data_IF_158798491123
#
_entry.id   IF_158798491123
#
_cell.length_a   1.000
_cell.length_b   1.000
_cell.length_c   1.000
_cell.angle_alpha   90.00
_cell.angle_beta   90.00
_cell.angle_gamma   90.00
#
_symmetry.space_group_name_H-M   'P 1'
#
loop_
_entity.id
_entity.type
_entity.pdbx_description
1 polymer ?
#
# COMPACT_ATOMS: atom_id res chain seq x y z
N UNK A 1 -3.14 15.98 1.68
CA UNK A 1 -2.04 15.20 0.79
C UNK A 1 -2.58 13.48 1.00
N UNK A 2 -2.36 12.95 -0.36
CA UNK A 2 -3.04 11.75 -0.48
C UNK A 2 -1.51 10.54 -0.26
N UNK A 3 -2.45 9.33 0.54
CA UNK A 3 -1.39 8.29 0.46
C UNK A 3 -1.88 6.95 -0.07
N UNK A 4 -1.37 6.39 -0.67
CA UNK A 4 -1.47 5.28 -1.06
C UNK A 4 -0.18 4.44 -0.87
N UNK A 5 -1.37 2.91 -0.33
CA UNK A 5 -0.56 1.89 0.09
C UNK A 5 -0.18 0.50 -1.12
N UNK A 6 0.62 0.26 -1.41
CA UNK A 6 1.29 -0.72 -2.60
C UNK A 6 1.83 -2.18 -1.97
N UNK A 7 1.37 -3.14 -2.37
CA UNK A 7 1.79 -4.45 -1.62
C UNK A 7 1.93 -5.67 -2.93
N UNK A 8 3.00 -6.61 -2.74
CA UNK A 8 3.39 -7.66 -3.92
C UNK A 8 3.54 -8.77 -3.18
N UNK A 9 2.95 -10.32 -3.04
CA UNK A 9 3.59 -10.95 -2.50
C UNK A 9 3.95 -12.30 -3.51
N UNK A 10 3.18 -11.82 -5.29
CA UNK A 10 2.98 -13.21 -5.77
C UNK A 10 4.03 -12.76 -7.14
N UNK A 11 4.76 -12.91 -7.87
CA UNK A 11 5.23 -12.77 -9.79
C UNK A 11 4.08 -12.76 -10.29
N UNK A 12 4.55 -11.60 -11.61
CA UNK A 12 3.58 -11.28 -12.90
C UNK A 12 4.10 -11.65 -13.99
N UNK A 13 2.78 -11.12 -15.24
CA UNK A 13 4.07 -11.52 -16.25
C UNK A 13 4.99 -9.97 -16.26
N UNK A 14 4.54 -9.42 -15.79
CA UNK A 14 5.64 -7.93 -15.74
C UNK A 14 6.73 -8.32 -14.45
N UNK A 15 6.91 -9.28 -13.73
CA UNK A 15 8.60 -10.11 -13.42
C UNK A 15 7.94 -10.01 -11.82
N UNK A 16 8.77 -10.13 -10.91
CA UNK A 16 8.81 -9.99 -9.52
C UNK A 16 8.60 -9.45 -8.87
N UNK A 17 8.05 -9.49 -7.49
CA UNK A 17 7.16 -8.84 -6.69
C UNK A 17 8.33 -6.98 -6.62
N UNK A 18 9.20 -6.80 -6.60
CA UNK A 18 9.79 -5.38 -6.93
C UNK A 18 9.19 -4.46 -7.70
N UNK A 19 8.96 -5.60 -9.04
CA UNK A 19 9.35 -5.05 -10.53
C UNK A 19 7.37 -4.59 -10.53
N UNK A 20 6.80 -5.50 -10.26
CA UNK A 20 5.24 -5.18 -9.85
C UNK A 20 4.90 -3.91 -9.25
N UNK A 21 5.49 -3.72 -8.34
CA UNK A 21 5.22 -2.42 -7.41
C UNK A 21 5.77 -1.45 -8.30
N UNK A 22 6.73 -1.40 -8.96
CA UNK A 22 7.68 -0.47 -9.68
C UNK A 22 6.53 -0.71 -10.85
N UNK A 23 5.62 -0.98 -11.46
CA UNK A 23 5.09 -0.76 -12.75
C UNK A 23 3.89 -0.49 -12.16
N UNK A 24 3.57 -0.59 -11.22
CA UNK A 24 2.29 -0.05 -10.47
C UNK A 24 1.92 1.41 -10.18
N UNK A 25 3.43 2.08 -10.28
CA UNK A 25 3.77 3.53 -9.86
C UNK A 25 4.08 4.18 -11.05
N UNK A 26 4.80 3.40 -12.60
CA UNK A 26 4.51 4.00 -13.12
C UNK A 26 3.22 4.33 -14.24
N UNK A 27 2.15 3.30 -14.27
CA UNK A 27 0.84 3.12 -13.96
C UNK A 27 0.25 4.57 -13.71
N UNK A 28 0.69 4.94 -12.28
CA UNK A 28 -0.32 5.84 -11.76
C UNK A 28 0.42 6.80 -12.60
N UNK A 29 1.82 6.94 -12.81
CA UNK A 29 1.97 8.26 -13.68
C UNK A 29 1.43 8.31 -14.63
N UNK A 30 1.77 7.72 -15.58
CA UNK A 30 0.95 7.23 -17.38
C UNK A 30 -0.39 7.70 -16.76
N UNK A 31 -1.29 7.75 -15.87
CA UNK A 31 -2.52 8.13 -15.46
C UNK A 31 -2.53 9.80 -15.49
N UNK A 32 -1.57 10.45 -15.00
CA UNK A 32 -1.16 11.59 -14.57
C UNK A 32 -1.30 12.01 -13.16
N UNK A 33 -1.29 10.68 -12.37
CA UNK A 33 -0.54 11.01 -10.94
C UNK A 33 0.36 11.17 -10.36
N UNK A 34 0.75 12.23 -10.03
CA UNK A 34 2.13 12.55 -9.39
C UNK A 34 2.63 11.99 -8.13
N UNK A 35 3.64 11.24 -8.61
CA UNK A 35 4.27 10.53 -7.16
C UNK A 35 5.24 11.49 -6.86
N UNK A 36 4.75 12.22 -5.24
CA UNK A 36 5.67 12.98 -4.85
C UNK A 36 6.72 12.45 -4.04
N UNK A 37 6.80 11.80 -3.08
CA UNK A 37 7.33 10.71 -2.35
C UNK A 37 7.14 9.05 -2.39
N UNK A 38 8.46 8.32 -1.95
CA UNK A 38 7.45 6.63 -1.93
C UNK A 38 8.75 6.43 -1.04
N UNK A 39 8.42 5.52 -0.13
CA UNK A 39 8.96 4.84 1.30
C UNK A 39 10.36 4.00 0.80
N UNK A 40 10.84 3.25 1.13
CA UNK A 40 11.90 2.18 0.84
C UNK A 40 10.34 0.66 0.78
N UNK A 41 11.41 -0.20 -0.09
CA UNK A 41 10.40 -1.36 0.80
C UNK A 41 11.24 -1.92 2.55
N UNK A 42 9.39 -2.64 2.27
CA UNK A 42 9.53 -3.47 3.75
C UNK A 42 8.89 -5.03 3.23
N UNK A 43 9.62 -5.69 3.96
CA UNK A 43 8.87 -7.33 3.94
C UNK A 43 8.16 -7.50 5.02
N UNK A 44 7.06 -8.14 4.86
CA UNK A 44 6.42 -8.53 6.18
C UNK A 44 5.65 -9.88 5.55
N UNK A 45 5.29 -10.53 6.55
CA UNK A 45 5.24 -12.16 6.67
C UNK A 45 3.63 -11.88 6.25
N UNK A 46 3.14 -12.86 5.45
CA UNK A 46 1.35 -12.80 4.93
C UNK A 46 0.88 -13.20 5.75
N UNK A 47 -0.18 -12.69 6.31
CA UNK A 47 -1.58 -12.94 7.08
C UNK A 47 -2.61 -13.07 6.58
N UNK A 48 -3.61 -14.05 7.31
CA UNK A 48 -3.22 -14.78 8.66
C UNK A 48 -2.42 -16.37 8.24
N UNK A 49 -1.92 -16.43 6.77
CA UNK A 49 -1.21 -17.24 6.48
C UNK A 49 -0.40 -17.28 6.51
N UNK A 50 1.24 -17.78 7.45
CA UNK A 50 2.68 -17.41 7.12
C UNK A 50 3.38 -18.35 6.34
N UNK A 51 3.11 -19.10 6.06
CA UNK A 51 3.19 -20.51 4.78
C UNK A 51 3.45 -19.67 3.21
N UNK A 52 2.64 -18.68 2.87
CA UNK A 52 2.40 -17.77 1.89
C UNK A 52 3.23 -16.56 1.86
N UNK A 53 3.98 -16.47 0.32
CA UNK A 53 5.06 -15.84 0.16
C UNK A 53 4.46 -14.72 0.83
N UNK A 54 5.81 -14.18 1.30
CA UNK A 54 6.07 -12.50 2.22
C UNK A 54 5.63 -11.54 1.27
N UNK A 55 5.02 -10.29 1.18
CA UNK A 55 4.63 -9.58 1.00
C UNK A 55 6.11 -8.18 0.70
N UNK A 56 6.10 -7.64 -0.13
CA UNK A 56 6.61 -6.33 -0.26
C UNK A 56 5.46 -5.29 -0.31
N UNK A 57 5.93 -4.32 0.05
CA UNK A 57 5.23 -3.09 0.67
C UNK A 57 5.95 -1.62 0.23
N UNK A 58 5.25 -0.51 0.58
CA UNK A 58 5.56 0.57 0.65
C UNK A 58 4.14 1.27 0.49
N UNK A 59 4.19 2.31 0.62
CA UNK A 59 3.84 3.95 0.71
C UNK A 59 4.51 4.70 -0.06
N UNK A 60 3.88 5.66 -0.63
CA UNK A 60 3.56 6.48 -1.58
C UNK A 60 2.39 7.78 -1.13
N UNK A 61 3.31 9.32 -1.34
CA UNK A 61 2.50 10.37 -1.61
C UNK A 61 2.17 10.89 -2.66
N UNK A 62 1.19 11.11 -3.02
CA UNK A 62 0.66 11.82 -4.78
C UNK A 62 -0.08 12.96 -4.53
N UNK A 63 -0.47 13.80 -6.01
CA UNK A 63 -1.13 14.17 -5.92
C UNK A 63 -1.65 14.12 -7.25
N UNK A 64 -3.22 14.23 -7.26
CA UNK A 64 -4.30 14.18 -8.63
C UNK A 64 -5.50 15.19 -8.28
N UNK A 65 -5.87 15.71 -9.86
CA UNK A 65 -7.54 16.30 -9.48
C UNK A 65 -8.27 15.17 -9.20
N UNK A 66 -7.88 13.93 -9.12
CA UNK A 66 -9.06 12.92 -9.29
C UNK A 66 -10.01 13.05 -7.87
N UNK A 67 -11.29 12.50 -8.06
CA UNK A 67 -11.89 12.17 -6.75
C UNK A 67 -11.41 11.06 -6.31
N UNK A 68 -11.77 11.11 -4.73
CA UNK A 68 -11.43 8.73 -3.96
C UNK A 68 -11.91 8.28 -5.11
N UNK A 69 -13.76 8.35 -5.72
CA UNK A 69 -14.22 7.32 -6.57
C UNK A 69 -13.28 7.12 -7.03
N UNK A 70 -13.15 7.57 -8.47
CA UNK A 70 -12.11 7.73 -9.58
C UNK A 70 -10.56 7.53 -9.52
N UNK A 71 -10.17 7.73 -8.34
CA UNK A 71 -8.48 7.10 -8.13
C UNK A 71 -8.99 5.62 -8.12
N UNK A 72 -9.51 4.98 -6.41
CA UNK A 72 -9.58 4.31 -6.34
C UNK A 72 -10.21 2.87 -7.90
N UNK A 73 -10.72 3.77 -9.01
CA UNK A 73 -10.97 2.81 -9.85
C UNK A 73 -9.60 2.53 -10.69
N UNK A 74 -9.29 3.97 -10.56
CA UNK A 74 -7.56 3.71 -11.49
C UNK A 74 -7.08 2.56 -10.75
N UNK A 75 -6.60 2.57 -9.34
CA UNK A 75 -5.98 1.68 -8.50
C UNK A 75 -6.51 0.39 -9.23
N UNK A 76 -8.10 0.30 -8.84
CA UNK A 76 -8.41 -1.20 -9.40
C UNK A 76 -8.04 -1.93 -11.19
N UNK A 77 -7.93 -0.77 -11.80
CA UNK A 77 -7.79 -0.92 -13.31
C UNK A 77 -5.99 -1.73 -13.28
N UNK A 78 -5.46 -0.86 -11.91
CA UNK A 78 -3.96 -1.10 -12.42
C UNK A 78 -3.61 -2.73 -11.74
N UNK A 79 -4.49 -3.16 -10.70
CA UNK A 79 -4.20 -4.33 -10.05
C UNK A 79 -4.85 -5.43 -11.12
N UNK A 80 -5.50 -5.41 -11.74
CA UNK A 80 -6.19 -6.08 -12.94
C UNK A 80 -5.10 -6.21 -14.09
N UNK A 81 -4.79 -5.12 -14.50
CA UNK A 81 -3.45 -4.90 -15.29
C UNK A 81 -2.31 -6.04 -15.14
N UNK A 82 -1.91 -5.77 -13.26
CA UNK A 82 -0.73 -6.41 -12.88
C UNK A 82 -1.20 -7.90 -12.93
N UNK A 83 -2.41 -8.41 -13.26
CA UNK A 83 -2.72 -9.72 -13.14
C UNK A 83 -3.55 -10.28 -11.57
N UNK A 84 -3.81 -9.33 -11.04
CA UNK A 84 -4.55 -9.59 -9.98
C UNK A 84 -6.35 -10.12 -9.85
N UNK A 85 -6.10 -11.69 -9.95
CA UNK A 85 -7.42 -12.12 -10.01
C UNK A 85 -7.88 -12.30 -8.20
N UNK A 86 -8.66 -11.95 -7.68
CA UNK A 86 -9.79 -11.77 -6.75
C UNK A 86 -10.65 -13.14 -6.38
N UNK A 87 -10.12 -14.16 -5.22
CA UNK A 87 -10.67 -15.51 -5.22
C UNK A 87 -11.49 -15.34 -4.34
N UNK A 88 -10.17 -15.41 -3.21
CA UNK A 88 -10.89 -15.05 -1.42
C UNK A 88 -9.82 -13.91 -0.68
N UNK A 89 -10.61 -13.43 0.09
CA UNK A 89 -10.25 -12.52 0.85
C UNK A 89 -8.71 -12.77 1.44
N UNK A 90 -7.60 -12.33 1.13
CA UNK A 90 -6.15 -12.35 1.95
C UNK A 90 -5.69 -13.46 0.74
N UNK A 91 -6.11 -13.50 0.03
CA UNK A 91 -5.20 -14.51 -1.30
C UNK A 91 -3.99 -13.80 -1.13
N UNK A 92 -2.94 -14.87 -1.78
CA UNK A 92 -1.42 -14.34 -2.49
C UNK A 92 -1.77 -13.51 -3.74
N UNK A 93 -0.93 -12.61 -3.94
CA UNK A 93 -1.90 -11.71 -4.93
C UNK A 93 -0.61 -10.20 -5.57
N UNK A 94 -0.44 -10.25 -6.88
CA UNK A 94 0.30 -10.18 -7.93
C UNK A 94 0.79 -8.64 -7.48
N UNK A 95 -0.71 -7.84 -7.07
CA UNK A 95 -0.36 -6.30 -6.78
C UNK A 95 -1.46 -5.94 -6.35
N UNK A 96 -1.50 -5.04 -4.77
CA UNK A 96 -2.69 -4.75 -3.83
C UNK A 96 -2.40 -3.28 -4.01
N UNK A 97 -3.64 -2.20 -4.15
CA UNK A 97 -3.12 -0.84 -3.95
C UNK A 97 -4.60 -0.26 -3.07
N UNK A 98 -3.82 0.18 -2.30
CA UNK A 98 -5.39 1.16 -1.54
C UNK A 98 -4.65 2.37 -1.07
N UNK A 99 -6.39 3.19 -0.78
CA UNK A 99 -6.03 4.81 -1.03
C UNK A 99 -5.89 4.62 0.75
N UNK A 100 -4.74 5.00 1.37
CA UNK A 100 -4.22 5.12 3.02
C UNK A 100 -5.64 6.23 2.99
N UNK A 101 -4.70 7.47 3.02
CA UNK A 101 -5.40 8.59 3.94
C UNK A 101 -5.63 9.52 2.37
N UNK A 102 -6.75 10.35 2.06
CA UNK A 102 -6.93 11.38 1.21
C UNK A 102 -7.31 12.24 1.53
N UNK A 103 -6.38 13.27 1.82
CA UNK A 103 -6.23 15.12 2.50
C UNK A 103 -7.34 15.13 3.66
N UNK A 104 -7.25 13.90 4.51
CA UNK A 104 -7.79 13.78 5.65
C UNK A 104 -9.29 13.68 5.60
N UNK A 105 -10.08 13.48 4.68
CA UNK A 105 -11.12 12.86 4.39
C UNK A 105 -11.82 11.52 5.61
N UNK A 106 -12.14 11.77 6.12
CA UNK A 106 -13.26 11.00 6.54
C UNK A 106 -14.95 10.89 6.40
N UNK A 107 -14.72 9.97 5.32
CA UNK A 107 -16.05 9.70 4.48
C UNK A 107 -15.88 8.34 3.59
N UNK A 108 -17.09 8.27 3.46
CA UNK A 108 -17.70 6.28 3.32
C UNK A 108 -18.22 6.56 2.10
N UNK A 109 -17.55 6.35 0.82
CA UNK A 109 -18.36 6.08 -0.61
C UNK A 109 -18.64 4.59 -1.06
N UNK A 110 -19.72 4.81 -2.16
CA UNK A 110 -20.34 3.59 -2.54
C UNK A 110 -20.85 3.84 -4.03
N UNK A 111 -19.94 2.88 -4.67
CA UNK A 111 -19.76 2.99 -6.25
C UNK A 111 -19.59 1.41 -7.08
N UNK A 112 -20.02 1.55 -8.19
CA UNK A 112 -20.08 -0.12 -8.51
C UNK A 112 -19.95 -1.13 -7.62
N UNK A 113 -21.11 -1.00 -6.89
CA UNK A 113 -20.92 -2.17 -5.54
C UNK A 113 -19.43 -2.52 -4.80
N UNK A 114 -18.80 -1.76 -5.42
CA UNK A 114 -17.76 -1.53 -4.01
C UNK A 114 -17.90 0.19 -3.12
N UNK A 115 -17.04 -0.54 -1.66
CA UNK A 115 -17.15 0.45 -0.50
C UNK A 115 -15.63 1.14 -0.77
N UNK A 116 -15.79 2.41 -0.56
CA UNK A 116 -14.53 3.18 -0.19
C UNK A 116 -14.80 3.87 1.04
N UNK A 117 -13.72 3.59 2.13
CA UNK A 117 -13.93 4.17 3.30
C UNK A 117 -12.94 5.08 3.99
N UNK A 118 -12.96 6.06 3.72
CA UNK A 118 -11.38 6.85 3.91
C UNK A 118 -11.28 7.66 5.90
N UNK A 119 -10.45 7.68 6.28
CA UNK A 119 -9.49 6.84 6.03
C UNK A 119 -9.29 5.04 6.16
N UNK A 120 -8.50 4.42 5.46
CA UNK A 120 -8.62 3.25 5.15
C UNK A 120 -8.45 2.69 6.85
N UNK A 121 -9.79 1.62 7.16
CA UNK A 121 -10.30 1.40 8.48
C UNK A 121 -9.17 0.24 8.89
N UNK A 122 -8.11 -0.70 8.07
CA UNK A 122 -7.29 -0.96 8.52
C UNK A 122 -5.57 -0.87 9.22
N UNK A 123 -5.79 0.60 9.04
CA UNK A 123 -4.56 2.08 8.75
C UNK A 123 -4.26 1.48 10.32
N UNK A 124 -4.53 2.14 11.22
CA UNK A 124 -3.70 1.72 12.66
C UNK A 124 -3.43 0.64 13.60
N UNK A 125 -3.84 -0.62 12.48
CA UNK A 125 -3.30 -1.62 13.17
C UNK A 125 -2.30 -2.48 11.93
N UNK A 126 -1.64 -1.74 10.93
CA UNK A 126 -1.00 -2.75 9.72
C UNK A 126 0.47 -1.82 10.07
N UNK A 127 1.13 -2.72 10.26
CA UNK A 127 3.03 -1.97 10.24
C UNK A 127 3.31 -2.16 9.13
N UNK A 128 2.96 -2.62 8.07
CA UNK A 128 3.39 -2.23 6.57
C UNK A 128 2.87 -1.38 6.07
N UNK A 129 1.80 -1.10 6.87
CA UNK A 129 1.28 0.63 6.19
C UNK A 129 1.79 1.46 7.36
N UNK A 130 2.38 2.02 8.40
CA UNK A 130 2.50 2.92 9.07
C UNK A 130 4.02 2.77 8.73
N UNK A 131 5.02 1.74 9.14
CA UNK A 131 6.34 2.38 9.02
C UNK A 131 6.84 2.93 8.04
N UNK A 132 6.39 2.26 6.59
CA UNK A 132 6.54 3.30 5.14
C UNK A 132 6.15 4.10 5.51
N UNK A 133 4.89 4.96 5.96
CA UNK A 133 4.27 6.17 5.83
C UNK A 133 4.86 7.13 6.81
N UNK A 134 5.25 6.24 8.09
CA UNK A 134 6.28 7.07 9.35
C UNK A 134 7.08 7.85 8.25
N UNK A 135 8.26 7.08 7.20
CA UNK A 135 9.26 7.26 6.99
C UNK A 135 9.37 8.56 5.65
N UNK A 136 8.43 8.57 4.68
CA UNK A 136 7.61 10.08 3.98
C UNK A 136 7.09 10.80 4.43
N UNK A 137 6.47 10.89 5.72
CA UNK A 137 5.45 11.99 6.40
C UNK A 137 5.80 11.51 7.97
N UNK A 138 6.63 12.00 8.75
CA UNK A 138 6.59 11.32 9.96
C UNK A 138 5.95 12.51 11.43
N UNK A 139 5.55 13.58 10.64
CA UNK A 139 4.25 14.02 11.60
C UNK A 139 2.62 13.52 11.33
N UNK A 140 2.72 12.78 10.33
CA UNK A 140 1.28 12.26 9.86
C UNK A 140 0.67 12.16 11.13
N UNK A 141 -0.74 12.32 11.02
CA UNK A 141 -1.83 12.10 12.34
C UNK A 141 -2.95 11.19 11.65
N UNK A 142 -3.78 10.69 12.35
CA UNK A 142 -4.95 9.83 11.88
C UNK A 142 -5.87 10.93 11.59
N UNK A 143 -6.58 10.88 10.51
CA UNK A 143 -7.45 11.75 10.65
C UNK A 143 -8.84 12.11 11.57
N UNK A 144 -9.01 10.80 12.08
CA UNK A 144 -10.40 10.30 12.63
C UNK A 144 -9.82 10.50 14.08
N UNK A 145 -8.94 9.42 14.22
CA UNK A 145 -8.98 9.10 15.96
C UNK A 145 -7.68 10.39 16.13
N UNK A 146 -6.90 11.76 15.27
CA UNK A 146 -6.03 12.51 16.06
C UNK A 146 -4.82 11.77 16.14
N UNK A 147 -4.92 10.78 16.52
CA UNK A 147 -3.51 10.14 17.28
C UNK A 147 -2.34 9.93 16.01
N UNK A 148 -0.74 10.22 16.43
CA UNK A 148 0.31 10.57 15.97
C UNK A 148 0.69 9.29 14.78
N UNK A 149 1.61 9.38 14.38
CA UNK A 149 2.25 8.27 13.75
C UNK A 149 2.63 7.00 14.82
N UNK A 150 3.73 8.10 15.82
CA UNK A 150 4.43 7.00 16.97
C UNK A 150 3.60 6.45 17.59
N UNK A 151 2.43 7.22 18.52
CA UNK A 151 1.57 6.19 18.83
C UNK A 151 0.76 5.05 18.49
N UNK A 152 0.31 4.92 17.23
CA UNK A 152 0.05 3.95 16.25
C UNK A 152 0.89 3.06 16.72
N UNK A 153 2.51 3.17 15.81
CA UNK A 153 3.04 2.25 15.84
C UNK A 153 3.46 1.53 17.20
N UNK A 154 3.69 2.22 18.15
CA UNK A 154 3.87 1.89 19.63
C UNK A 154 2.80 0.78 20.04
N UNK A 155 1.79 0.81 19.28
CA UNK A 155 0.50 -0.45 19.57
C UNK A 155 0.63 -1.71 19.05
N UNK A 156 1.45 -1.81 17.86
CA UNK A 156 1.70 -2.64 17.12
C UNK A 156 2.53 -4.31 18.10
N UNK A 157 1.21 -4.80 18.12
CA UNK A 157 2.24 -6.23 18.74
C UNK A 157 3.38 -6.92 17.67
N UNK A 158 4.78 -6.55 17.63
CA UNK A 158 5.99 -6.42 17.74
C UNK A 158 5.90 -8.26 17.51
N UNK A 159 5.77 -9.19 18.25
CA UNK A 159 6.09 -10.32 18.31
C UNK A 159 5.36 -11.36 17.48
N UNK A 160 4.71 -10.87 16.64
CA UNK A 160 3.45 -12.25 15.64
C UNK A 160 4.17 -10.65 13.91
N UNK A 161 4.21 -9.55 13.88
CA UNK A 161 4.13 -8.38 12.90
C UNK A 161 5.66 -7.99 12.73
N UNK A 162 6.68 -9.56 12.38
CA UNK A 162 7.99 -8.48 12.14
C UNK A 162 7.86 -8.01 10.54
N UNK A 163 8.33 -6.92 10.44
CA UNK A 163 8.54 -5.93 8.99
C UNK A 163 10.23 -5.77 9.11
N UNK A 164 10.49 -5.64 8.30
CA UNK A 164 11.79 -5.61 7.83
C UNK A 164 12.21 -4.46 6.90
N UNK A 165 13.16 -3.53 6.54
CA UNK A 165 13.06 -2.74 5.91
C UNK A 165 14.16 -2.86 4.79
N UNK A 166 14.21 -3.45 3.47
CA UNK A 166 15.17 -4.22 2.67
C UNK A 166 16.20 -3.15 2.53
N UNK A 167 17.35 -3.13 2.24
CA UNK A 167 18.84 -2.35 1.78
C UNK A 167 18.76 -2.03 0.26
N UNK A 168 19.59 -1.42 0.17
CA UNK A 168 19.87 -1.64 -1.42
C UNK A 168 20.31 -3.08 -2.37
N UNK A 169 21.40 -3.47 -1.47
CA UNK A 169 22.06 -5.12 -1.78
C UNK A 169 20.81 -6.18 -1.49
N UNK A 170 19.87 -5.37 -0.64
CA UNK A 170 18.67 -6.85 -1.11
C UNK A 170 18.00 -6.78 -2.42
N UNK A 171 17.23 -5.51 -2.65
CA UNK A 171 16.53 -5.06 -3.26
C UNK A 171 17.46 -5.45 -4.75
N UNK A 172 18.78 -5.35 -4.99
CA UNK A 172 20.24 -5.85 -6.19
C UNK A 172 19.90 -7.19 -6.36
N UNK A 173 19.70 -8.10 -4.86
CA UNK A 173 19.74 -9.47 -5.19
C UNK A 173 18.41 -10.15 -5.80
N UNK A 174 17.15 -9.22 -5.35
CA UNK A 174 15.92 -9.73 -6.29
C UNK A 174 15.86 -9.13 -7.60
N UNK A 175 16.72 -8.47 -7.93
CA UNK A 175 16.17 -7.93 -9.95
C UNK A 175 17.39 -9.20 -10.55
N UNK A 176 18.17 -9.93 -9.81
CA UNK A 176 18.95 -10.70 -11.29
C UNK A 176 17.69 -12.01 -10.81
#
# INVERSE_FOLDING_TARGET
MIFIGIGSNLPSKFGNRIQNINFAISFLEEKGIKIIKKSSFYETSSQPNTSDPKFLNVVISVETTFSPPDLMSILLSIEKKLGRKRKKKNDPRTCDLDIIDFNGYIKNFTFDNFELILPHPGLSNRNFVLYPLKEISSNWSHPQTKKNIDDLISKINTLNNQITKLSENDINAHVK
#
